data_IF_262998663518
#
_entry.id   IF_262998663518
#
_cell.length_a   1.000
_cell.length_b   1.000
_cell.length_c   1.000
_cell.angle_alpha   90.00
_cell.angle_beta   90.00
_cell.angle_gamma   90.00
#
_symmetry.space_group_name_H-M   'P 1'
#
loop_
_entity.id
_entity.type
_entity.pdbx_description
1 polymer ?
#
# COMPACT_ATOMS: atom_id res chain seq x y z
N UNK A 1 3.35 -18.67 -0.42
CA UNK A 1 1.89 -18.18 0.13
C UNK A 1 2.19 -16.74 -0.09
N UNK A 2 1.10 -15.83 -0.54
CA UNK A 2 1.36 -14.66 -1.00
C UNK A 2 0.07 -13.93 0.60
N UNK A 3 0.81 -12.58 1.44
CA UNK A 3 0.31 -11.98 2.14
C UNK A 3 -0.27 -10.50 1.38
N UNK A 4 -1.46 -10.56 0.23
CA UNK A 4 -1.17 -9.09 0.11
C UNK A 4 -2.66 -8.29 0.81
N UNK A 5 -1.89 -7.39 1.30
CA UNK A 5 -2.29 -6.00 1.80
C UNK A 5 -3.03 -5.25 0.76
N UNK A 6 -4.58 -5.01 1.06
CA UNK A 6 -5.31 -4.49 0.12
C UNK A 6 -5.95 -3.00 1.12
N UNK A 7 -5.63 -2.31 1.47
CA UNK A 7 -5.80 -1.05 1.65
C UNK A 7 -6.64 -0.13 0.75
N UNK A 8 -7.90 0.09 1.40
CA UNK A 8 -9.18 0.54 0.20
C UNK A 8 -8.50 2.04 -0.27
N UNK A 9 -7.79 2.76 0.15
CA UNK A 9 -6.82 4.05 0.61
C UNK A 9 -6.96 3.49 -1.28
N UNK A 10 -5.38 2.99 -1.89
CA UNK A 10 -4.78 2.29 -2.66
C UNK A 10 -5.43 2.30 -4.25
N UNK A 11 -7.14 1.91 -3.81
CA UNK A 11 -7.65 1.94 -4.76
C UNK A 11 -8.52 2.93 -5.29
N UNK A 12 -8.34 3.87 -4.26
CA UNK A 12 -9.02 5.20 -5.11
C UNK A 12 -7.77 6.18 -5.78
N UNK A 13 -7.07 5.99 -5.92
CA UNK A 13 -5.54 6.54 -6.57
C UNK A 13 -5.91 6.91 -7.77
N UNK A 14 -5.10 7.74 -8.71
CA UNK A 14 -4.90 7.35 -9.93
C UNK A 14 -3.52 7.03 -10.43
N UNK A 15 -2.68 6.69 -9.11
CA UNK A 15 -1.46 5.63 -9.53
C UNK A 15 -0.16 6.73 -10.03
N UNK A 16 -0.62 7.91 -10.01
CA UNK A 16 1.09 8.95 -10.27
C UNK A 16 1.89 8.01 -9.27
N UNK A 17 1.50 8.85 -8.07
CA UNK A 17 2.51 8.74 -7.42
C UNK A 17 3.68 6.87 -6.93
N UNK A 18 2.78 5.91 -7.02
CA UNK A 18 3.75 4.82 -7.36
C UNK A 18 4.33 4.99 -8.87
N UNK A 19 3.89 5.78 -9.65
CA UNK A 19 4.98 5.72 -10.81
C UNK A 19 6.05 6.50 -11.25
N UNK A 20 5.83 7.37 -10.53
CA UNK A 20 7.27 8.87 -9.71
C UNK A 20 8.50 8.01 -9.10
N UNK A 21 7.63 7.10 -8.24
CA UNK A 21 8.25 6.09 -7.33
C UNK A 21 9.26 5.50 -8.13
N UNK A 22 8.38 4.39 -8.98
CA UNK A 22 9.52 3.52 -9.92
C UNK A 22 9.91 3.64 -10.96
N UNK A 23 9.74 5.45 -11.67
CA UNK A 23 10.50 5.93 -12.44
C UNK A 23 11.63 6.30 -11.82
N UNK A 24 11.77 6.75 -10.89
CA UNK A 24 13.35 7.72 -10.20
C UNK A 24 14.11 6.59 -9.68
N UNK A 25 13.46 5.37 -8.96
CA UNK A 25 14.13 4.36 -8.33
C UNK A 25 14.72 3.22 -9.11
N UNK A 26 14.18 3.09 -10.65
CA UNK A 26 13.89 2.10 -11.25
C UNK A 26 14.84 2.01 -12.58
N UNK A 27 15.18 1.33 -13.45
CA UNK A 27 16.00 1.40 -14.81
C UNK A 27 15.08 2.05 -15.74
N UNK A 28 14.56 2.76 -16.56
CA UNK A 28 13.78 3.34 -17.48
C UNK A 28 13.41 2.36 -18.94
N UNK A 29 12.93 1.72 -18.77
CA UNK A 29 12.90 0.74 -19.85
C UNK A 29 11.63 0.82 -20.95
N UNK A 30 11.39 0.06 -21.48
CA UNK A 30 10.09 0.16 -22.59
C UNK A 30 8.81 -0.02 -21.63
N UNK A 31 8.89 -0.76 -20.84
CA UNK A 31 7.72 -1.22 -19.47
C UNK A 31 7.56 0.48 -19.26
N UNK A 32 8.39 1.35 -18.81
CA UNK A 32 8.18 2.27 -17.92
C UNK A 32 7.59 3.48 -19.28
N UNK A 33 7.54 3.79 -20.11
CA UNK A 33 7.11 3.98 -21.21
C UNK A 33 5.73 3.66 -21.23
N UNK A 34 5.42 2.70 -21.41
CA UNK A 34 4.26 2.22 -21.69
C UNK A 34 3.49 2.32 -20.34
N UNK A 35 4.17 2.39 -19.15
CA UNK A 35 3.20 2.74 -18.17
C UNK A 35 2.98 4.02 -18.18
N UNK A 36 3.86 4.64 -18.42
CA UNK A 36 3.44 6.69 -18.59
C UNK A 36 2.59 6.87 -19.36
N UNK A 37 2.27 6.02 -20.61
CA UNK A 37 1.39 6.29 -21.61
C UNK A 37 0.09 5.61 -20.68
N UNK A 38 0.01 4.29 -20.31
CA UNK A 38 -1.16 4.03 -19.27
C UNK A 38 -1.75 4.91 -18.56
N UNK A 39 -0.84 5.79 -17.67
CA UNK A 39 -1.37 6.32 -16.40
C UNK A 39 -1.93 8.03 -17.08
N UNK A 40 -1.16 8.35 -18.17
CA UNK A 40 -1.53 9.67 -18.85
C UNK A 40 -1.74 10.90 -18.10
N UNK A 41 -0.44 10.90 -17.55
CA UNK A 41 0.04 12.21 -16.20
C UNK A 41 1.42 12.66 -16.42
N UNK A 42 1.08 14.46 -16.55
CA UNK A 42 1.87 14.92 -16.85
C UNK A 42 3.07 15.14 -15.95
N UNK A 43 2.97 14.84 -14.31
CA UNK A 43 4.44 14.83 -13.60
C UNK A 43 5.29 13.41 -13.78
N UNK A 44 3.93 12.20 -14.23
CA UNK A 44 5.07 11.06 -14.57
C UNK A 44 5.47 11.21 -15.95
N UNK A 45 5.20 12.10 -16.94
CA UNK A 45 6.12 12.13 -18.16
C UNK A 45 6.92 12.67 -17.73
N UNK A 46 6.83 13.48 -17.26
CA UNK A 46 8.21 14.39 -16.36
C UNK A 46 9.22 13.60 -15.61
N UNK A 47 8.76 12.78 -15.24
CA UNK A 47 9.52 12.14 -14.46
C UNK A 47 10.17 10.79 -14.69
N UNK A 48 9.68 10.62 -15.90
CA UNK A 48 10.24 9.64 -16.52
C UNK A 48 11.53 10.50 -17.87
N UNK A 49 11.01 11.14 -18.24
CA UNK A 49 12.15 12.07 -18.93
C UNK A 49 13.36 12.52 -18.28
N UNK A 50 13.04 12.34 -17.16
CA UNK A 50 14.13 12.91 -15.82
C UNK A 50 15.15 12.01 -15.52
N UNK A 51 14.54 10.50 -15.54
CA UNK A 51 14.89 9.71 -14.73
C UNK A 51 15.71 9.05 -16.27
N UNK A 52 14.83 9.16 -17.22
CA UNK A 52 15.74 8.62 -18.45
C UNK A 52 17.27 9.16 -18.62
N UNK A 53 17.23 10.51 -19.14
CA UNK A 53 18.58 11.62 -18.78
C UNK A 53 19.67 11.08 -18.16
N UNK A 54 18.73 10.73 -16.26
CA UNK A 54 20.35 10.41 -15.09
C UNK A 54 21.12 9.72 -15.28
N UNK A 55 19.60 8.19 -15.82
CA UNK A 55 20.22 7.08 -16.20
C UNK A 55 21.42 7.15 -17.53
N UNK A 56 21.00 7.85 -18.54
CA UNK A 56 21.97 8.05 -19.43
C UNK A 56 23.40 8.29 -19.43
N UNK A 57 23.06 9.68 -18.83
CA UNK A 57 24.71 10.06 -18.45
C UNK A 57 25.17 9.75 -16.88
N UNK A 58 24.84 8.63 -16.66
CA UNK A 58 25.38 7.91 -15.26
C UNK A 58 25.12 8.71 -14.14
N UNK A 59 24.79 9.74 -13.44
CA UNK A 59 24.49 10.35 -12.60
C UNK A 59 24.16 9.22 -11.43
N UNK A 60 22.93 8.61 -11.86
CA UNK A 60 22.47 7.73 -10.33
C UNK A 60 24.03 7.38 -9.71
N UNK A 61 24.86 6.67 -10.63
CA UNK A 61 26.11 5.54 -10.34
C UNK A 61 27.00 6.48 -9.08
N UNK A 62 26.66 7.76 -8.68
CA UNK A 62 27.87 8.21 -7.49
C UNK A 62 26.38 8.58 -6.41
N UNK A 63 24.69 8.48 -6.56
CA UNK A 63 24.15 8.71 -5.61
C UNK A 63 23.87 7.59 -4.43
N UNK A 64 24.34 8.15 -3.48
CA UNK A 64 23.62 7.07 -2.37
C UNK A 64 22.47 7.99 -1.31
N UNK A 65 21.57 6.88 -1.23
CA UNK A 65 20.63 8.13 -0.75
C UNK A 65 21.05 7.43 1.02
N UNK A 66 20.70 8.54 2.03
CA UNK A 66 21.34 8.39 3.35
C UNK A 66 20.40 7.58 3.96
N UNK A 67 20.90 6.66 4.98
CA UNK A 67 20.16 5.35 5.87
C UNK A 67 19.08 6.47 6.37
N UNK A 68 19.51 7.69 6.74
CA UNK A 68 18.39 8.39 7.79
C UNK A 68 18.18 9.82 7.33
N UNK A 69 17.21 9.64 7.24
CA UNK A 69 16.34 10.99 6.12
C UNK A 69 14.86 11.11 7.25
N UNK A 70 14.56 12.84 7.49
CA UNK A 70 13.51 13.16 8.22
C UNK A 70 12.72 12.42 9.06
N UNK A 71 13.00 11.86 10.00
CA UNK A 71 13.08 10.80 11.05
C UNK A 71 12.73 9.48 10.63
N UNK A 72 13.14 9.01 9.39
CA UNK A 72 12.98 7.68 9.00
C UNK A 72 14.48 7.29 9.05
N UNK A 73 14.68 5.81 9.38
CA UNK A 73 15.68 5.07 9.40
C UNK A 73 15.58 3.65 8.26
N UNK A 74 15.93 3.45 7.30
CA UNK A 74 16.48 2.38 6.75
C UNK A 74 16.81 1.09 6.86
N UNK A 75 15.98 0.16 7.51
CA UNK A 75 16.35 -1.35 8.05
C UNK A 75 17.26 -2.04 6.83
N UNK A 76 18.75 -1.82 6.70
CA UNK A 76 19.36 -2.56 6.00
C UNK A 76 18.85 -4.14 6.77
N UNK A 77 19.19 -5.05 5.01
CA UNK A 77 18.73 -6.73 5.18
C UNK A 77 17.39 -6.76 5.57
N UNK A 78 16.64 -5.80 6.12
CA UNK A 78 15.21 -6.12 6.52
C UNK A 78 14.34 -5.23 5.19
N UNK A 79 15.05 -4.79 4.29
CA UNK A 79 14.04 -4.18 3.24
C UNK A 79 12.88 -2.96 3.36
N UNK A 80 12.89 -2.02 4.03
CA UNK A 80 11.84 -1.47 4.88
C UNK A 80 12.60 -0.48 5.75
N UNK A 81 11.81 0.58 5.55
CA UNK A 81 11.56 1.78 6.74
C UNK A 81 11.26 1.92 7.84
N UNK A 82 11.69 2.37 8.79
CA UNK A 82 11.25 2.80 10.49
C UNK A 82 10.81 4.29 10.83
N UNK A 83 9.83 4.48 11.18
CA UNK A 83 9.51 5.97 10.74
C UNK A 83 9.69 6.61 12.43
N UNK A 84 9.94 7.48 13.27
CA UNK A 84 10.13 7.84 14.31
C UNK A 84 8.56 7.73 14.73
N UNK A 85 8.50 7.44 16.30
CA UNK A 85 7.51 7.86 16.74
C UNK A 85 6.56 8.91 16.81
N UNK A 86 5.55 8.54 15.98
CA UNK A 86 4.95 10.18 16.34
C UNK A 86 3.47 9.96 16.55
N UNK A 87 2.60 10.78 17.66
CA UNK A 87 1.10 10.75 17.62
C UNK A 87 0.20 11.09 16.71
N UNK A 88 -0.88 10.55 16.05
CA UNK A 88 -1.90 10.75 15.46
C UNK A 88 -2.45 12.15 15.52
N UNK A 89 -2.22 13.40 14.68
CA UNK A 89 -2.89 14.62 15.17
C UNK A 89 -4.48 14.81 15.15
N UNK A 90 -4.98 13.40 14.52
CA UNK A 90 -6.38 13.37 14.65
C UNK A 90 -7.60 14.38 13.80
N UNK A 91 -6.48 14.51 12.12
CA UNK A 91 -7.17 15.63 11.37
C UNK A 91 -8.47 15.43 11.14
N UNK A 92 -9.33 16.29 10.70
CA UNK A 92 -10.61 15.91 10.45
C UNK A 92 -10.83 14.80 9.06
N UNK A 93 -11.84 13.63 9.21
CA UNK A 93 -11.86 13.16 8.17
C UNK A 93 -13.66 13.34 7.70
N UNK A 94 -13.32 14.06 5.99
CA UNK A 94 -14.87 14.17 5.52
C UNK A 94 -15.46 12.97 5.41
N UNK A 95 -17.00 13.13 5.55
CA UNK A 95 -17.72 12.18 5.21
C UNK A 95 -17.73 11.65 3.76
N UNK A 96 -17.66 10.38 3.14
CA UNK A 96 -17.67 10.17 1.90
C UNK A 96 -17.76 8.77 2.10
N UNK A 97 -17.58 8.30 0.33
CA UNK A 97 -17.28 6.93 0.42
C UNK A 97 -15.66 6.81 -0.38
N UNK A 98 -15.68 5.47 -0.34
CA UNK A 98 -14.37 5.52 -1.01
C UNK A 98 -14.42 5.46 -2.45
N UNK A 99 -14.25 6.30 -3.42
CA UNK A 99 -14.03 6.41 -4.70
C UNK A 99 -13.69 5.50 -5.63
N UNK A 100 -13.49 4.20 -5.60
CA UNK A 100 -12.63 3.26 -6.13
C UNK A 100 -12.79 3.64 -7.93
N UNK A 101 -10.83 3.85 -7.99
CA UNK A 101 -10.72 4.14 -9.77
C UNK A 101 -10.82 2.36 -10.36
N UNK A 102 -11.69 2.76 -11.39
CA UNK A 102 -11.89 1.39 -12.39
C UNK A 102 -10.24 0.49 -12.34
N UNK A 103 -9.45 1.73 -13.09
CA UNK A 103 -8.39 1.24 -13.33
C UNK A 103 -7.39 0.12 -12.23
N UNK A 104 -7.15 0.52 -11.07
CA UNK A 104 -7.09 0.39 -9.52
C UNK A 104 -7.50 -1.17 -9.20
N UNK A 105 -8.85 -0.70 -9.20
CA UNK A 105 -9.42 -2.35 -9.16
C UNK A 105 -9.33 -3.35 -9.86
N UNK A 106 -8.91 -2.70 -11.60
CA UNK A 106 -8.90 -3.39 -13.01
C UNK A 106 -6.97 -3.97 -12.56
N UNK A 107 -5.96 -3.53 -12.19
CA UNK A 107 -4.79 -4.07 -11.72
C UNK A 107 -4.77 -4.91 -10.15
N UNK A 108 -5.29 -4.40 -9.50
CA UNK A 108 -5.65 -5.95 -8.50
C UNK A 108 -6.47 -6.78 -8.81
N UNK A 109 -7.20 -6.78 -9.98
CA UNK A 109 -7.56 -8.70 -10.43
C UNK A 109 -6.83 -8.79 -11.17
N UNK A 110 -5.59 -8.30 -12.33
CA UNK A 110 -4.84 -8.49 -12.93
C UNK A 110 -3.75 -9.36 -12.16
N UNK A 111 -3.41 -8.79 -10.83
CA UNK A 111 -2.66 -9.28 -10.17
C UNK A 111 -2.89 -10.63 -9.49
N UNK A 112 -4.19 -10.49 -9.03
CA UNK A 112 -4.84 -11.96 -8.57
C UNK A 112 -4.74 -12.49 -9.56
N UNK A 113 -5.18 -12.90 -10.82
CA UNK A 113 -5.47 -13.80 -12.01
C UNK A 113 -3.53 -13.98 -11.95
N UNK A 114 -3.17 -13.17 -12.21
CA UNK A 114 -1.09 -13.91 -12.40
C UNK A 114 -0.90 -14.99 -11.31
N UNK A 115 -1.27 -14.06 -9.71
CA UNK A 115 -1.31 -15.16 -8.77
C UNK A 115 -1.29 -16.40 -8.96
N UNK A 116 -3.31 -16.53 -9.25
CA UNK A 116 -3.93 -17.81 -9.39
C UNK A 116 -3.33 -18.66 -10.46
N UNK A 117 -2.56 -17.63 -11.78
CA UNK A 117 -2.04 -18.23 -13.03
C UNK A 117 -1.12 -19.40 -12.41
N UNK A 118 -0.07 -18.98 -11.31
CA UNK A 118 0.89 -19.62 -10.87
C UNK A 118 0.39 -20.44 -9.86
N UNK A 119 -0.76 -20.65 -9.49
CA UNK A 119 -1.20 -21.48 -8.65
C UNK A 119 -0.07 -21.13 -7.18
N UNK A 120 0.02 -20.00 -6.62
CA UNK A 120 0.54 -19.50 -5.82
C UNK A 120 -0.66 -19.53 -4.76
N UNK A 121 -0.81 -19.81 -3.39
CA UNK A 121 -1.64 -19.50 -2.38
C UNK A 121 -1.58 -18.19 -2.03
N UNK A 122 -2.85 -17.59 -1.71
CA UNK A 122 -2.64 -16.24 -1.24
C UNK A 122 -4.19 -15.91 -0.50
N UNK A 123 -4.01 -14.58 0.68
CA UNK A 123 -4.75 -13.86 1.51
C UNK A 123 -4.92 -12.54 0.86
N UNK A 124 -6.33 -12.02 0.85
CA UNK A 124 -6.07 -10.35 1.36
C UNK A 124 -6.29 -10.19 2.41
N UNK A 125 -5.79 -9.15 2.89
CA UNK A 125 -5.58 -8.73 4.46
C UNK A 125 -5.43 -6.96 4.40
N UNK A 126 -6.99 -6.57 4.76
CA UNK A 126 -6.87 -5.23 5.46
C UNK A 126 -6.53 -4.61 6.46
N UNK A 127 -5.53 -3.83 6.93
CA UNK A 127 -5.14 -3.44 7.84
C UNK A 127 -5.53 -3.11 8.44
N UNK A 128 -5.97 -2.46 9.96
CA UNK A 128 -6.52 -2.04 11.09
C UNK A 128 -6.44 -0.33 9.94
N UNK A 129 -7.19 0.65 10.26
CA UNK A 129 -7.19 2.24 10.03
C UNK A 129 -8.06 2.97 11.39
N UNK A 130 -7.66 3.70 11.58
CA UNK A 130 -8.34 4.65 12.78
C UNK A 130 -9.92 4.72 12.72
N UNK A 131 -10.77 4.73 13.75
CA UNK A 131 -12.15 4.39 13.73
C UNK A 131 -12.43 5.86 13.53
N UNK A 132 -12.17 7.21 13.31
CA UNK A 132 -12.22 8.32 12.75
C UNK A 132 -12.48 7.81 11.29
N UNK A 133 -11.38 7.44 10.36
CA UNK A 133 -11.43 7.49 9.16
C UNK A 133 -12.12 6.49 8.80
N UNK A 134 -12.78 5.06 9.46
CA UNK A 134 -13.61 4.29 9.10
C UNK A 134 -14.62 4.78 9.21
N UNK A 135 -15.37 5.31 10.09
CA UNK A 135 -16.37 5.52 10.64
C UNK A 135 -16.88 6.58 9.23
N UNK A 136 -16.10 7.63 9.01
CA UNK A 136 -16.12 8.58 7.92
C UNK A 136 -16.77 7.95 6.53
N UNK A 137 -16.70 6.80 6.14
CA UNK A 137 -16.51 6.07 4.80
C UNK A 137 -17.88 5.05 4.90
N UNK A 138 -18.86 5.54 4.18
CA UNK A 138 -20.76 4.89 4.50
C UNK A 138 -20.15 3.88 3.50
N UNK A 139 -19.30 3.36 2.18
CA UNK A 139 -19.43 2.58 1.64
C UNK A 139 -18.40 1.33 2.07
N UNK A 140 -17.93 1.22 3.24
CA UNK A 140 -16.67 -0.09 3.98
C UNK A 140 -17.28 -1.43 3.32
N UNK A 141 -18.80 -1.55 3.23
CA UNK A 141 -19.21 -3.17 3.14
C UNK A 141 -19.44 -3.71 1.75
N UNK A 142 -19.55 -2.35 0.51
CA UNK A 142 -19.48 -2.44 -0.42
C UNK A 142 -17.74 -2.58 -0.78
N UNK A 143 -17.08 -2.27 -0.12
CA UNK A 143 -15.13 -2.78 -0.58
C UNK A 143 -15.35 -4.00 -0.24
N UNK A 144 -15.40 -4.36 1.14
CA UNK A 144 -15.33 -5.85 1.56
C UNK A 144 -15.79 -6.64 0.86
N UNK A 145 -16.82 -6.47 -0.11
CA UNK A 145 -17.85 -7.59 -0.62
C UNK A 145 -16.80 -7.36 -1.87
N UNK A 146 -16.57 -6.69 -2.29
CA UNK A 146 -15.55 -6.70 -3.66
C UNK A 146 -14.03 -7.47 -3.24
N UNK A 147 -13.70 -7.06 -2.23
CA UNK A 147 -12.57 -7.89 -1.85
C UNK A 147 -12.79 -9.32 -1.63
N UNK A 148 -13.80 -9.56 -0.76
CA UNK A 148 -14.10 -11.00 -0.57
C UNK A 148 -14.46 -11.65 -1.97
N UNK A 149 -15.33 -11.20 -2.46
CA UNK A 149 -15.24 -11.89 -4.18
C UNK A 149 -13.96 -12.50 -4.93
N UNK A 150 -12.88 -11.52 -4.84
CA UNK A 150 -11.21 -11.82 -5.39
C UNK A 150 -10.30 -13.17 -4.28
N UNK A 151 -11.17 -13.63 -3.65
CA UNK A 151 -10.39 -14.26 -2.80
C UNK A 151 -10.79 -14.64 -1.29
N UNK A 152 -9.53 -15.25 -0.73
CA UNK A 152 -9.75 -15.60 0.90
C UNK A 152 -9.29 -13.95 1.63
N UNK A 153 -10.42 -13.13 2.35
CA UNK A 153 -10.54 -12.04 2.61
C UNK A 153 -10.28 -11.73 3.98
N UNK A 154 -9.66 -10.76 4.82
CA UNK A 154 -10.13 -10.12 6.12
C UNK A 154 -10.01 -8.69 6.44
N UNK A 155 -10.78 -7.92 6.51
CA UNK A 155 -10.80 -6.90 7.39
C UNK A 155 -10.41 -7.16 8.85
N UNK A 156 -9.07 -6.47 9.21
CA UNK A 156 -9.07 -6.66 11.15
C UNK A 156 -9.38 -5.06 11.61
N UNK A 157 -10.13 -4.14 10.38
CA UNK A 157 -11.26 -3.61 12.13
C UNK A 157 -11.88 -3.58 12.97
N UNK A 158 -11.39 -3.01 13.85
CA UNK A 158 -12.11 -3.92 15.30
C UNK A 158 -12.39 -5.05 15.53
N UNK A 159 -10.94 -5.83 15.11
CA UNK A 159 -10.95 -6.94 15.73
C UNK A 159 -9.55 -7.42 16.34
N UNK A 160 -9.05 -5.57 17.05
CA UNK A 160 -7.78 -5.30 17.59
C UNK A 160 -8.59 -3.65 18.30
N UNK A 161 -8.48 -3.50 19.77
CA UNK A 161 -8.91 -2.82 20.44
C UNK A 161 -7.71 -1.43 20.01
N UNK A 162 -7.73 -0.49 19.12
CA UNK A 162 -7.05 0.44 19.19
C UNK A 162 -7.44 1.76 19.40
N UNK A 163 -6.54 2.55 19.89
CA UNK A 163 -6.93 3.96 20.57
C UNK A 163 -6.22 5.22 19.11
N UNK A 164 -6.99 5.60 18.44
CA UNK A 164 -6.78 6.59 16.72
C UNK A 164 -5.48 7.65 17.34
N UNK A 165 -5.43 7.97 18.51
CA UNK A 165 -4.45 8.98 19.09
C UNK A 165 -3.07 8.59 19.71
N UNK A 166 -3.35 7.25 20.00
CA UNK A 166 -1.77 6.30 20.63
C UNK A 166 -1.58 5.26 19.50
N UNK A 167 -2.17 4.63 18.65
CA UNK A 167 -1.87 3.35 18.13
C UNK A 167 -1.30 3.93 16.93
N UNK A 168 -1.56 5.24 16.17
CA UNK A 168 -1.90 5.68 14.88
C UNK A 168 -0.91 6.55 14.80
N UNK A 169 -0.10 7.16 13.99
CA UNK A 169 0.93 8.45 14.15
C UNK A 169 0.27 8.72 12.49
N UNK A 170 -0.51 8.76 11.65
CA UNK A 170 -2.06 9.07 10.96
C UNK A 170 -3.08 8.27 11.11
N UNK A 171 -4.01 8.67 9.77
CA UNK A 171 -5.27 8.53 9.76
C UNK A 171 -5.16 6.48 9.67
N UNK A 172 -4.60 6.09 8.81
CA UNK A 172 -4.48 4.74 8.54
C UNK A 172 -2.72 3.85 8.54
N UNK A 173 -2.08 4.70 9.05
CA UNK A 173 -1.05 3.74 9.66
C UNK A 173 -1.18 3.93 11.32
N UNK A 174 -0.70 2.66 11.58
CA UNK A 174 -0.48 2.08 12.89
C UNK A 174 1.08 2.32 13.30
N UNK A 175 1.37 2.77 14.31
CA UNK A 175 2.78 2.75 14.94
C UNK A 175 3.13 1.42 15.86
N UNK A 176 4.57 1.65 15.87
CA UNK A 176 5.08 -0.24 15.72
C UNK A 176 4.82 -0.49 17.20
N UNK A 177 4.34 0.02 18.14
CA UNK A 177 3.17 -0.96 19.59
C UNK A 177 2.03 -0.95 19.26
N UNK A 178 1.34 -0.46 17.97
CA UNK A 178 -0.14 -1.05 17.47
C UNK A 178 0.46 -2.43 16.72
N UNK A 179 1.41 -2.17 15.30
CA UNK A 179 1.77 -3.15 15.02
C UNK A 179 2.08 -4.42 15.56
N UNK A 180 2.78 -4.55 16.48
CA UNK A 180 2.93 -5.70 17.61
C UNK A 180 1.86 -6.42 17.73
N UNK A 181 0.83 -5.42 18.05
CA UNK A 181 -0.46 -6.40 18.44
C UNK A 181 -1.20 -6.32 17.00
N UNK A 182 -1.26 -5.88 15.98
CA UNK A 182 -1.99 -6.54 14.48
C UNK A 182 -1.33 -7.97 14.25
N UNK A 183 0.27 -7.97 14.59
CA UNK A 183 1.01 -9.09 13.93
C UNK A 183 0.47 -10.21 15.08
N UNK A 184 0.10 -10.12 16.21
CA UNK A 184 0.23 -11.30 17.05
C UNK A 184 -1.55 -12.09 16.58
N UNK A 185 -2.53 -10.92 16.25
CA UNK A 185 -3.72 -10.96 15.93
C UNK A 185 -3.78 -11.42 14.66
N UNK A 186 -3.02 -11.17 13.54
CA UNK A 186 -3.03 -11.84 11.85
C UNK A 186 -2.28 -13.46 11.87
N UNK A 187 -0.77 -13.59 13.11
CA UNK A 187 -0.58 -14.84 13.02
C UNK A 187 -1.39 -16.02 13.65
N UNK A 188 -2.19 -15.50 14.91
CA UNK A 188 -3.29 -16.38 15.11
C UNK A 188 -4.18 -16.44 14.15
N UNK A 189 -4.90 -15.44 13.65
CA UNK A 189 -5.31 -15.87 11.70
C UNK A 189 -5.13 -16.33 11.05
N UNK A 190 -3.89 -16.29 10.82
CA UNK A 190 -2.99 -17.06 9.55
C UNK A 190 -3.29 -18.88 10.03
N UNK A 191 -2.94 -18.68 11.30
CA UNK A 191 -2.95 -20.59 11.95
C UNK A 191 -4.13 -21.19 11.80
N UNK A 192 -5.60 -20.03 11.74
CA UNK A 192 -6.79 -20.97 11.74
C UNK A 192 -7.13 -20.94 10.35
N UNK A 193 -6.69 -20.55 9.32
CA UNK A 193 -7.01 -19.90 7.76
C UNK A 193 -6.44 -21.06 7.49
N UNK A 194 -7.25 -22.31 6.98
CA UNK A 194 -7.06 -23.50 6.10
C UNK A 194 -6.90 -23.14 4.66
N UNK A 195 -5.57 -22.97 4.16
CA UNK A 195 -4.95 -22.48 2.80
C UNK A 195 -4.99 -23.86 2.23
N UNK A 196 -6.04 -24.10 0.88
CA UNK A 196 -5.23 -24.87 0.12
C UNK A 196 -3.72 -25.01 -0.74
N UNK A 197 -3.53 -25.90 -0.48
CA UNK A 197 -2.33 -25.69 -1.33
C UNK A 197 -1.97 -25.95 -2.84
#
# INVERSE_FOLDING_TARGET
>A
MIVYEVYTGTLTDNGVESSLDMLSNSYVDKNSFEMAYRINDWLTYNTLLYGFFRTMIGANRSFHEPVDQDGNHYITGGGYVESDFRKNPLKDEPVGIWKLTPKQVKALKENIAFIKKRKIPYILVQAPITQKLYSARTNNKQVDSLLFHLGIYKNFYGSIPLNDTVDFYDSDHMNQDAVVKFNEEFIRYLKSVKIEK
#
